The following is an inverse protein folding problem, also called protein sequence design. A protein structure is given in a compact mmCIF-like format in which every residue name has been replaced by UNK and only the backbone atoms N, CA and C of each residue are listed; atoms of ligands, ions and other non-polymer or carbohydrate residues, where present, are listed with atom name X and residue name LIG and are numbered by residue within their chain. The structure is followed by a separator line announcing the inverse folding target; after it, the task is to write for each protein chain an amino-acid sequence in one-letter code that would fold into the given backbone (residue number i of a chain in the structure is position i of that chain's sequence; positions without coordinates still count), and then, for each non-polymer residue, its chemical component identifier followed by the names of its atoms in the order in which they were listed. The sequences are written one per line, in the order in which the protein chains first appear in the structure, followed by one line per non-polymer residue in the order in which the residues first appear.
data_IF_257307024271
#
_entry.id   IF_257307024271
#
_cell.length_a   1.000
_cell.length_b   1.000
_cell.length_c   1.000
_cell.angle_alpha   90.00
_cell.angle_beta   90.00
_cell.angle_gamma   90.00
#
_symmetry.space_group_name_H-M   'P 1'
#
loop_
_entity.id
_entity.type
_entity.pdbx_description
1 polymer ?
#
# COMPACT_ATOMS: atom_id res chain seq x y z
N UNK A 1 -61.19 -47.54 -29.19
CA UNK A 1 -60.10 -48.65 -29.55
C UNK A 1 -59.13 -49.02 -29.03
N UNK A 2 -59.59 -50.63 -29.21
CA UNK A 2 -58.83 -51.16 -27.68
C UNK A 2 -58.13 -51.09 -26.68
N UNK A 3 -59.01 -51.34 -25.61
CA UNK A 3 -58.17 -52.65 -25.30
C UNK A 3 -57.72 -53.50 -24.59
N UNK A 4 -56.99 -53.98 -23.15
CA UNK A 4 -57.27 -55.42 -22.39
C UNK A 4 -56.74 -55.00 -20.97
N UNK A 5 -57.26 -54.93 -20.72
CA UNK A 5 -57.74 -56.26 -19.16
C UNK A 5 -56.44 -56.04 -18.11
N UNK A 6 -57.11 -55.82 -16.83
CA UNK A 6 -57.59 -56.73 -16.07
C UNK A 6 -56.97 -57.98 -15.72
N UNK A 7 -56.81 -58.43 -14.30
CA UNK A 7 -57.28 -59.31 -13.78
C UNK A 7 -57.03 -58.98 -12.15
N UNK A 8 -58.14 -59.56 -11.19
CA UNK A 8 -58.38 -59.19 -9.40
C UNK A 8 -58.10 -60.77 -9.50
N UNK A 9 -57.27 -61.32 -8.31
CA UNK A 9 -57.45 -62.14 -7.22
C UNK A 9 -57.06 -62.09 -5.82
N UNK A 10 -57.68 -61.64 -4.54
CA UNK A 10 -58.14 -63.32 -4.22
C UNK A 10 -57.28 -63.46 -2.44
N UNK A 11 -57.93 -63.08 -1.49
CA UNK A 11 -56.63 -63.24 -0.46
C UNK A 11 -56.67 -64.42 0.37
N UNK A 12 -55.92 -65.11 1.04
CA UNK A 12 -56.67 -65.57 2.16
C UNK A 12 -55.66 -64.70 3.45
N UNK A 13 -56.52 -64.93 4.53
CA UNK A 13 -55.77 -64.53 6.31
C UNK A 13 -55.42 -66.25 6.39
N UNK A 14 -54.12 -65.50 6.68
CA UNK A 14 -53.56 -66.80 8.14
C UNK A 14 -53.08 -66.20 9.46
N UNK A 15 -53.76 -66.56 10.17
CA UNK A 15 -53.34 -66.05 11.78
C UNK A 15 -52.17 -66.73 12.49
N UNK A 16 -51.78 -65.38 13.19
CA UNK A 16 -50.83 -65.96 15.09
C UNK A 16 -49.44 -66.06 15.36
N UNK A 17 -49.57 -65.28 16.23
CA UNK A 17 -48.80 -65.64 17.27
C UNK A 17 -47.23 -64.60 17.84
N UNK A 18 -47.73 -63.34 18.39
CA UNK A 18 -46.42 -62.59 19.24
C UNK A 18 -45.06 -62.90 19.59
N UNK A 19 -44.55 -61.31 18.99
CA UNK A 19 -44.00 -61.45 20.60
C UNK A 19 -43.38 -59.96 21.37
N UNK A 20 -43.43 -59.15 22.10
CA UNK A 20 -43.56 -58.42 23.14
C UNK A 20 -42.32 -57.86 23.13
N UNK A 21 -42.15 -56.64 23.09
CA UNK A 21 -41.00 -55.74 23.67
C UNK A 21 -41.46 -54.46 23.72
N UNK A 22 -41.99 -54.08 24.97
CA UNK A 22 -41.40 -52.10 25.31
C UNK A 22 -40.39 -51.72 25.92
N UNK A 23 -39.45 -51.43 24.82
CA UNK A 23 -38.21 -50.79 25.31
C UNK A 23 -38.47 -49.24 26.06
N UNK A 24 -38.50 -48.73 27.11
CA UNK A 24 -38.37 -47.45 27.23
C UNK A 24 -37.06 -46.74 27.14
N UNK A 25 -36.43 -46.61 26.37
CA UNK A 25 -34.95 -45.66 26.48
C UNK A 25 -35.70 -44.23 26.61
N UNK A 26 -34.83 -44.13 27.79
CA UNK A 26 -34.42 -42.44 28.00
C UNK A 26 -33.11 -42.69 28.26
N UNK A 27 -32.79 -41.46 27.06
CA UNK A 27 -31.74 -41.09 26.48
C UNK A 27 -31.14 -40.01 27.27
N UNK A 28 -30.39 -39.54 27.99
CA UNK A 28 -29.81 -38.08 28.24
C UNK A 28 -28.53 -38.39 27.02
N UNK A 29 -28.99 -37.12 26.32
CA UNK A 29 -27.96 -36.54 25.50
C UNK A 29 -27.75 -35.18 25.64
N UNK A 30 -26.80 -35.29 26.48
CA UNK A 30 -25.73 -34.05 26.85
C UNK A 30 -25.89 -32.92 25.60
N UNK A 31 -26.02 -31.31 25.73
CA UNK A 31 -26.21 -30.09 25.37
C UNK A 31 -24.91 -30.39 24.43
N UNK A 32 -24.88 -30.71 23.12
CA UNK A 32 -24.03 -30.20 22.10
C UNK A 32 -24.50 -28.83 21.72
N UNK A 33 -23.66 -27.57 22.51
CA UNK A 33 -23.88 -26.39 22.29
C UNK A 33 -22.57 -26.79 20.98
N UNK A 34 -23.17 -27.02 20.00
CA UNK A 34 -22.40 -26.60 18.45
C UNK A 34 -22.25 -25.15 18.39
N UNK A 35 -21.54 -24.33 19.58
CA UNK A 35 -21.64 -22.91 19.26
C UNK A 35 -21.12 -22.95 17.36
N UNK A 36 -22.12 -22.62 17.05
CA UNK A 36 -21.57 -21.55 15.31
C UNK A 36 -21.34 -20.51 16.30
N UNK A 37 -19.47 -20.70 16.23
CA UNK A 37 -18.77 -19.75 16.04
C UNK A 37 -18.79 -18.84 14.99
N UNK A 38 -19.75 -18.07 14.99
CA UNK A 38 -20.27 -17.00 14.09
C UNK A 38 -18.92 -16.45 13.64
N UNK A 39 -18.19 -16.68 11.84
CA UNK A 39 -17.13 -16.14 11.19
C UNK A 39 -17.22 -14.77 11.72
N UNK A 40 -16.54 -14.22 12.36
CA UNK A 40 -16.35 -12.58 12.31
C UNK A 40 -15.96 -11.70 11.12
N UNK A 41 -16.97 -11.14 10.86
CA UNK A 41 -16.55 -10.80 9.45
C UNK A 41 -15.23 -10.08 9.38
N UNK A 42 -14.39 -10.53 8.07
CA UNK A 42 -13.06 -9.85 8.14
C UNK A 42 -12.66 -9.04 8.50
N UNK A 43 -12.03 -8.44 9.16
CA UNK A 43 -10.97 -7.34 10.30
C UNK A 43 -11.21 -6.35 9.56
N UNK A 44 -11.51 -5.06 9.12
CA UNK A 44 -10.79 -4.33 8.27
C UNK A 44 -9.43 -3.75 7.82
N UNK A 45 -9.03 -3.26 6.96
CA UNK A 45 -7.18 -3.10 6.94
C UNK A 45 -6.87 -2.03 8.51
N UNK A 46 -7.85 -0.85 8.19
CA UNK A 46 -7.52 -0.35 9.42
C UNK A 46 -7.31 -1.27 10.74
N UNK A 47 -9.03 -1.88 11.11
CA UNK A 47 -8.85 -2.36 12.60
C UNK A 47 -7.52 -3.59 12.35
N UNK A 48 -7.00 -4.04 11.06
CA UNK A 48 -6.29 -5.17 11.04
C UNK A 48 -4.68 -4.72 11.12
N UNK A 49 -4.71 -3.18 10.91
CA UNK A 49 -3.08 -3.08 11.18
C UNK A 49 -2.04 -3.32 11.62
N UNK A 50 -0.90 -3.84 11.73
CA UNK A 50 0.55 -4.64 12.17
C UNK A 50 0.88 -3.28 12.58
N UNK A 51 1.13 -2.27 11.94
CA UNK A 51 1.52 -1.19 12.49
C UNK A 51 0.57 0.24 12.56
N UNK A 52 0.86 1.26 13.27
CA UNK A 52 0.23 2.46 13.03
C UNK A 52 0.95 3.46 12.49
N UNK A 53 0.51 4.26 11.25
CA UNK A 53 1.81 5.13 11.20
C UNK A 53 1.09 6.31 11.20
N UNK A 54 -0.08 6.68 11.79
CA UNK A 54 -0.93 7.98 12.09
C UNK A 54 -0.27 9.15 12.51
N UNK A 55 -0.14 9.71 12.39
CA UNK A 55 0.15 11.39 12.66
C UNK A 55 0.86 12.30 11.68
N UNK A 56 1.66 13.13 12.45
CA UNK A 56 2.47 14.41 11.92
C UNK A 56 3.96 13.65 11.93
N UNK A 57 4.97 13.76 10.62
CA UNK A 57 5.93 13.16 10.78
C UNK A 57 6.90 13.71 9.73
N UNK A 58 8.23 14.28 10.42
CA UNK A 58 9.13 15.26 9.68
C UNK A 58 10.46 14.39 9.20
N UNK A 59 10.88 14.35 7.69
CA UNK A 59 11.85 13.94 6.97
C UNK A 59 13.23 14.47 8.37
N UNK A 60 13.87 13.47 8.57
CA UNK A 60 15.52 13.46 8.64
C UNK A 60 16.09 13.22 7.57
N UNK A 61 17.34 13.80 7.11
CA UNK A 61 18.13 14.27 6.71
C UNK A 61 19.43 13.55 6.29
N UNK A 62 19.72 12.27 6.71
CA UNK A 62 21.23 11.75 7.01
C UNK A 62 21.61 10.97 6.12
N UNK A 63 21.15 10.67 4.97
CA UNK A 63 21.88 10.04 4.02
C UNK A 63 21.33 10.84 2.47
N UNK A 64 22.26 10.77 1.24
CA UNK A 64 22.76 11.71 -0.04
C UNK A 64 21.97 13.16 0.54
N UNK A 65 22.19 13.82 1.56
CA UNK A 65 22.45 15.37 1.84
C UNK A 65 22.52 16.23 0.69
N UNK A 66 23.53 15.50 -0.23
CA UNK A 66 23.86 16.48 -1.12
C UNK A 66 22.99 16.25 -2.37
N UNK A 67 22.36 15.38 -2.51
CA UNK A 67 20.82 15.05 -3.47
C UNK A 67 19.01 15.70 -2.81
N UNK A 68 19.47 15.76 -1.70
CA UNK A 68 18.03 15.79 -1.19
C UNK A 68 17.93 17.26 -0.73
N UNK A 69 19.10 18.08 -0.06
CA UNK A 69 18.79 19.50 0.68
C UNK A 69 19.32 20.80 -0.16
N UNK A 70 19.25 20.02 -1.51
CA UNK A 70 19.67 21.17 -2.54
C UNK A 70 19.37 20.42 -4.02
N UNK A 71 18.85 21.30 -4.78
CA UNK A 71 19.03 20.98 -6.18
C UNK A 71 20.50 20.76 -6.52
N UNK A 72 20.33 19.34 -7.18
CA UNK A 72 21.69 18.91 -7.64
C UNK A 72 22.23 19.52 -9.35
N UNK A 73 23.66 19.28 -9.37
CA UNK A 73 23.94 20.09 -11.09
C UNK A 73 23.45 19.65 -11.80
N UNK A 74 23.09 20.13 -13.46
CA UNK A 74 23.13 18.93 -14.17
C UNK A 74 23.89 18.36 -14.69
N UNK A 75 23.53 17.00 -15.29
CA UNK A 75 24.45 15.73 -15.50
C UNK A 75 25.42 14.95 -13.87
N UNK A 76 24.91 15.32 -13.03
CA UNK A 76 24.94 14.80 -11.78
C UNK A 76 23.79 13.94 -11.34
N UNK A 77 24.13 12.51 -11.58
CA UNK A 77 23.26 11.20 -11.86
C UNK A 77 23.92 10.70 -10.90
N UNK A 78 24.94 10.87 -9.78
CA UNK A 78 25.62 9.61 -9.11
C UNK A 78 24.78 8.62 -8.68
N UNK A 79 24.73 7.17 -8.89
CA UNK A 79 24.26 6.69 -8.35
C UNK A 79 22.62 6.24 -8.38
N UNK A 80 22.36 6.55 -9.31
CA UNK A 80 21.11 6.85 -10.54
C UNK A 80 21.30 5.92 -11.42
N UNK A 81 20.60 4.59 -11.69
CA UNK A 81 21.13 3.33 -12.71
C UNK A 81 20.68 3.96 -13.97
N UNK A 82 20.76 5.20 -14.37
CA UNK A 82 20.82 5.93 -16.03
C UNK A 82 21.20 4.88 -17.06
N UNK A 83 19.93 4.62 -17.84
CA UNK A 83 20.47 3.92 -19.38
C UNK A 83 20.84 5.44 -20.53
N UNK A 84 21.18 5.17 -21.56
CA UNK A 84 20.99 6.08 -22.32
C UNK A 84 20.04 7.06 -22.56
N UNK A 85 19.20 7.08 -22.71
CA UNK A 85 18.12 7.47 -23.07
C UNK A 85 17.35 8.62 -21.90
N UNK A 86 17.92 7.48 -20.31
CA UNK A 86 17.35 8.65 -19.05
C UNK A 86 18.43 9.87 -19.14
N UNK A 87 19.95 9.32 -19.68
CA UNK A 87 21.05 10.76 -19.59
C UNK A 87 20.42 11.53 -20.23
N UNK A 88 20.33 11.22 -21.88
CA UNK A 88 20.16 11.94 -22.79
C UNK A 88 19.09 13.18 -22.42
N UNK A 89 17.93 12.55 -22.26
CA UNK A 89 16.74 13.51 -21.41
C UNK A 89 16.89 13.94 -19.97
N UNK A 90 17.71 13.88 -19.19
CA UNK A 90 18.30 14.33 -18.18
C UNK A 90 18.64 15.88 -18.32
N UNK A 91 19.73 15.15 -19.41
CA UNK A 91 20.92 16.47 -20.07
C UNK A 91 20.42 17.47 -20.76
N UNK A 92 19.00 17.14 -21.12
CA UNK A 92 18.14 18.41 -21.75
C UNK A 92 16.91 19.08 -20.71
N UNK A 93 17.42 18.54 -19.47
CA UNK A 93 15.96 19.19 -18.44
C UNK A 93 16.77 20.85 -18.79
N UNK A 94 15.57 21.79 -17.37
CA UNK A 94 15.76 23.12 -18.02
C UNK A 94 14.30 23.54 -17.10
N UNK A 95 15.25 24.26 -15.54
CA UNK A 95 14.05 24.55 -14.63
C UNK A 95 13.57 25.55 -15.35
N UNK A 96 13.61 26.76 -15.72
CA UNK A 96 13.06 27.84 -16.80
C UNK A 96 11.59 27.67 -17.04
N UNK A 97 12.06 26.56 -18.28
CA UNK A 97 11.13 25.81 -19.15
C UNK A 97 10.28 24.80 -18.52
N UNK A 98 10.83 24.21 -17.50
CA UNK A 98 9.43 23.28 -16.63
C UNK A 98 8.73 24.56 -15.74
N UNK A 99 9.00 25.68 -14.94
CA UNK A 99 8.21 26.72 -14.84
C UNK A 99 7.39 27.13 -15.75
N UNK A 100 7.73 27.84 -16.69
CA UNK A 100 6.81 28.30 -18.03
C UNK A 100 6.22 27.22 -18.29
N UNK A 101 6.16 26.07 -18.21
CA UNK A 101 4.94 24.68 -18.80
C UNK A 101 4.40 24.65 -17.38
N UNK A 102 4.52 24.82 -16.51
CA UNK A 102 3.29 24.34 -15.50
C UNK A 102 3.94 23.07 -14.75
N UNK A 103 5.23 22.43 -15.29
CA UNK A 103 5.64 21.07 -14.42
C UNK A 103 6.59 21.25 -13.56
N UNK A 104 5.90 22.62 -12.02
CA UNK A 104 6.80 22.27 -10.76
C UNK A 104 6.74 21.17 -10.37
N UNK A 105 5.64 20.43 -10.33
CA UNK A 105 5.43 19.29 -9.55
C UNK A 105 5.63 18.02 -10.31
N UNK A 106 6.78 17.93 -11.29
CA UNK A 106 7.32 16.81 -11.69
C UNK A 106 8.74 16.23 -10.53
N UNK A 107 9.05 17.00 -10.00
CA UNK A 107 9.97 17.03 -8.82
C UNK A 107 9.05 16.32 -7.42
N UNK A 108 8.18 16.56 -6.92
CA UNK A 108 7.30 16.47 -6.34
C UNK A 108 6.32 14.85 -6.65
N UNK A 109 6.17 14.24 -7.76
CA UNK A 109 5.95 13.35 -8.20
C UNK A 109 6.14 12.10 -7.13
N UNK A 110 5.35 11.14 -7.00
CA UNK A 110 5.41 9.76 -6.52
C UNK A 110 6.90 9.17 -6.23
N UNK A 111 7.42 9.26 -7.58
CA UNK A 111 9.19 8.85 -7.68
C UNK A 111 10.14 9.70 -6.63
N UNK A 112 9.40 10.60 -5.99
CA UNK A 112 10.78 11.57 -5.34
C UNK A 112 9.84 12.02 -4.28
N UNK A 113 8.74 12.59 -4.28
CA UNK A 113 7.69 13.07 -2.81
C UNK A 113 7.96 12.65 -2.02
N UNK A 114 8.42 10.94 -1.30
CA UNK A 114 9.16 11.12 0.02
C UNK A 114 10.44 11.30 0.27
N UNK A 115 11.10 11.33 -0.98
CA UNK A 115 12.75 11.88 -0.53
C UNK A 115 12.94 13.31 -0.33
N UNK A 116 11.68 14.21 -0.98
CA UNK A 116 11.57 15.80 -0.44
C UNK A 116 11.81 16.02 0.99
N UNK A 117 12.47 16.48 1.35
CA UNK A 117 12.75 17.40 2.76
C UNK A 117 11.48 18.21 2.78
N UNK A 118 10.86 17.76 4.32
CA UNK A 118 9.50 18.05 4.58
C UNK A 118 8.80 17.20 5.90
N UNK A 119 7.38 17.67 5.75
CA UNK A 119 6.53 16.78 6.90
C UNK A 119 5.88 16.44 5.90
N UNK A 120 5.01 14.95 6.23
CA UNK A 120 4.03 14.28 5.87
C UNK A 120 2.96 14.54 7.33
N UNK A 121 1.62 13.93 6.51
CA UNK A 121 0.53 14.00 7.66
C UNK A 121 -0.28 12.56 7.02
N UNK A 122 -0.31 11.92 7.85
CA UNK A 122 -1.03 10.01 7.74
C UNK A 122 -2.07 9.77 8.37
N UNK A 123 -3.57 9.61 7.61
CA UNK A 123 -4.37 9.22 8.39
C UNK A 123 -5.23 8.52 7.63
N UNK A 124 -6.34 7.90 8.44
CA UNK A 124 -6.92 6.86 7.71
C UNK A 124 -8.06 8.15 7.13
N UNK A 125 -8.56 7.62 5.79
CA UNK A 125 -9.75 8.52 5.48
C UNK A 125 -11.23 7.36 5.49
N UNK A 126 -10.67 6.50 5.74
CA UNK A 126 -11.83 5.66 5.95
C UNK A 126 -11.40 3.99 6.06
N UNK A 127 -12.21 3.07 6.74
CA UNK A 127 -11.36 2.00 7.06
C UNK A 127 -10.35 0.84 6.20
N UNK A 128 -10.32 1.18 5.01
CA UNK A 128 -9.66 0.79 3.46
C UNK A 128 -8.62 1.71 2.56
N UNK A 129 -8.60 2.95 3.15
CA UNK A 129 -7.97 3.96 2.77
C UNK A 129 -6.92 4.81 3.71
N UNK A 130 -5.39 5.04 3.25
CA UNK A 130 -4.57 5.71 4.06
C UNK A 130 -5.21 6.77 3.49
N UNK A 131 -4.18 8.25 3.95
CA UNK A 131 -4.23 9.17 3.23
C UNK A 131 -2.95 9.91 3.47
N UNK A 132 -2.05 10.16 2.62
CA UNK A 132 -0.49 11.03 3.22
C UNK A 132 -0.94 12.59 2.74
N UNK A 133 -0.35 13.62 3.00
CA UNK A 133 -0.22 14.71 2.73
C UNK A 133 0.79 15.17 3.13
N UNK A 134 1.72 15.60 1.92
CA UNK A 134 2.83 16.60 2.53
C UNK A 134 3.05 17.94 2.36
N UNK A 135 3.82 18.51 3.16
CA UNK A 135 3.98 19.88 3.13
C UNK A 135 4.98 21.00 2.38
N UNK A 136 5.40 19.79 1.80
CA UNK A 136 6.77 20.42 1.08
C UNK A 136 5.69 19.69 -0.56
N UNK A 137 5.52 20.94 -1.72
CA UNK A 137 4.99 20.70 -2.64
C UNK A 137 2.95 19.99 -2.60
N UNK A 138 2.77 20.38 -1.46
CA UNK A 138 1.28 20.10 -1.18
C UNK A 138 0.58 19.02 -1.97
N UNK A 139 1.66 17.88 -1.81
CA UNK A 139 0.79 16.77 -2.77
C UNK A 139 0.07 16.35 -1.86
N UNK A 140 -1.17 14.97 -2.28
CA UNK A 140 -1.60 14.16 -1.42
C UNK A 140 -1.69 12.65 -2.31
N UNK A 141 -1.55 11.52 -1.17
CA UNK A 141 -1.32 10.19 -1.94
C UNK A 141 -3.08 9.51 -1.27
N UNK A 142 -3.53 8.76 -1.63
CA UNK A 142 -4.25 7.67 -1.50
C UNK A 142 -3.68 6.13 -1.45
N UNK A 143 -3.76 5.52 -0.60
CA UNK A 143 -3.12 4.56 -0.28
C UNK A 143 -4.25 3.37 -0.56
N UNK A 144 -5.04 2.81 -1.36
CA UNK A 144 -6.28 2.07 -0.86
C UNK A 144 -5.72 0.52 -0.89
N UNK A 145 -6.73 -0.35 0.64
CA UNK A 145 -6.34 -1.71 0.17
C UNK A 145 -7.76 -2.19 -0.28
N UNK A 146 -7.20 -3.52 -0.60
CA UNK A 146 -7.85 -4.57 -1.25
C UNK A 146 -8.48 -4.16 -2.86
N UNK A 147 -9.47 -4.85 -3.81
CA UNK A 147 -9.84 -3.99 -5.41
C UNK A 147 -9.91 -2.75 -5.21
N UNK A 148 -9.87 -1.82 -5.91
CA UNK A 148 -10.66 -0.79 -5.95
C UNK A 148 -9.87 -0.19 -7.90
N UNK A 149 -10.68 0.17 -8.99
CA UNK A 149 -10.11 0.25 -9.94
C UNK A 149 -9.38 1.80 -9.94
N UNK A 150 -8.13 2.11 -10.60
CA UNK A 150 -7.53 3.13 -10.46
C UNK A 150 -8.84 4.35 -11.37
N UNK A 151 -8.13 5.76 -11.23
CA UNK A 151 -9.02 6.60 -12.04
C UNK A 151 -8.74 6.91 -13.50
N UNK A 152 -9.19 7.41 -14.46
CA UNK A 152 -9.44 6.90 -15.79
C UNK A 152 -7.95 7.93 -16.64
N UNK A 153 -7.95 8.97 -15.30
CA UNK A 153 -6.86 10.14 -15.93
C UNK A 153 -6.03 9.93 -14.57
N UNK A 154 -4.49 9.94 -15.25
CA UNK A 154 -3.13 9.71 -14.29
C UNK A 154 -2.90 10.65 -13.66
N UNK A 155 -2.44 11.03 -12.33
CA UNK A 155 -1.70 11.86 -11.53
C UNK A 155 -0.72 11.74 -10.98
N UNK A 156 0.06 12.66 -10.91
CA UNK A 156 1.44 13.00 -10.35
C UNK A 156 2.03 11.74 -8.92
N UNK A 157 0.48 11.56 -8.07
CA UNK A 157 0.96 10.24 -7.11
C UNK A 157 0.43 8.86 -7.57
N UNK A 158 -0.29 9.05 -8.71
CA UNK A 158 -0.29 7.75 -9.16
C UNK A 158 -1.57 7.16 -8.70
N UNK A 159 -1.73 5.48 -8.81
CA UNK A 159 -2.62 4.89 -8.06
C UNK A 159 -2.03 4.21 -7.41
N UNK A 160 -2.04 4.16 -5.60
CA UNK A 160 -1.69 3.50 -4.59
C UNK A 160 -2.36 2.05 -4.28
N UNK A 161 -2.01 0.62 -4.25
CA UNK A 161 -2.16 0.03 -3.92
C UNK A 161 -1.72 -0.71 -2.68
N UNK A 162 -2.41 -0.59 -1.43
CA UNK A 162 -1.87 -1.12 -0.30
C UNK A 162 -1.79 -2.46 0.37
N UNK A 163 -0.92 -2.94 1.19
CA UNK A 163 -1.31 -4.23 1.26
C UNK A 163 -0.35 -4.48 2.83
N UNK A 164 -1.25 -5.00 4.37
CA UNK A 164 -0.33 -5.31 4.90
C UNK A 164 0.84 -6.63 5.05
N UNK A 165 2.06 -6.45 5.26
CA UNK A 165 2.97 -7.72 5.12
C UNK A 165 3.16 -7.49 6.61
N UNK A 166 2.84 -9.61 7.26
CA UNK A 166 2.94 -10.04 8.52
C UNK A 166 4.08 -10.19 8.59
N UNK A 167 4.93 -9.87 9.93
CA UNK A 167 5.87 -10.44 10.19
C UNK A 167 5.42 -11.88 10.98
N UNK A 168 6.53 -13.26 10.38
CA UNK A 168 6.34 -14.43 10.46
C UNK A 168 6.28 -14.73 11.91
N UNK A 169 5.31 -15.48 12.70
CA UNK A 169 5.14 -15.30 14.37
C UNK A 169 6.94 -15.99 14.24
N UNK A 170 7.55 -15.41 15.50
CA UNK A 170 8.49 -16.45 16.87
C UNK A 170 8.78 -17.61 17.16
N UNK A 171 9.04 -18.71 16.91
CA UNK A 171 9.04 -19.91 17.41
C UNK A 171 8.76 -19.71 18.99
N UNK A 172 7.49 -20.19 19.17
CA UNK A 172 6.49 -20.12 20.54
C UNK A 172 5.95 -19.21 20.47
N UNK A 173 5.48 -18.27 19.43
CA UNK A 173 4.61 -17.25 19.45
C UNK A 173 3.26 -17.88 18.54
N UNK A 174 1.94 -17.48 19.17
CA UNK A 174 0.67 -17.98 18.42
C UNK A 174 0.57 -16.83 17.92
N UNK A 175 0.83 -15.33 17.71
CA UNK A 175 0.49 -14.49 16.84
C UNK A 175 1.76 -13.73 16.59
N UNK A 176 1.72 -13.26 14.91
CA UNK A 176 2.61 -11.94 14.77
C UNK A 176 2.21 -10.97 15.04
N UNK A 177 3.30 -10.02 16.03
CA UNK A 177 3.19 -8.93 16.45
C UNK A 177 4.47 -8.07 15.73
N UNK A 178 3.97 -7.01 14.88
CA UNK A 178 4.51 -6.27 13.88
C UNK A 178 4.40 -6.79 12.23
N UNK A 179 5.08 -5.80 11.80
CA UNK A 179 4.89 -5.55 10.16
C UNK A 179 5.30 -4.75 9.32
N UNK A 180 4.96 -4.37 8.08
CA UNK A 180 5.38 -3.84 7.23
C UNK A 180 4.11 -3.14 6.49
N UNK A 181 4.15 -1.65 6.26
CA UNK A 181 2.69 -1.59 4.65
C UNK A 181 3.69 -1.49 3.58
N UNK A 182 3.14 -2.56 2.49
CA UNK A 182 3.66 -2.34 1.49
C UNK A 182 3.03 -1.44 0.23
N UNK A 183 3.36 -0.61 -0.47
CA UNK A 183 2.45 -0.23 -1.50
C UNK A 183 3.40 -0.09 -2.80
N UNK A 184 2.32 -0.58 -3.71
CA UNK A 184 2.39 -0.48 -5.00
C UNK A 184 1.86 0.80 -6.05
N UNK A 185 3.00 1.51 -6.52
CA UNK A 185 1.91 2.81 -7.16
C UNK A 185 2.41 2.71 -8.42
N UNK A 186 1.12 2.94 -9.40
CA UNK A 186 1.76 2.40 -10.86
C UNK A 186 -0.06 4.03 -11.34
N UNK A 187 0.24 4.02 -12.79
CA UNK A 187 -0.74 4.92 -13.33
C UNK A 187 -0.31 6.55 -13.31
N UNK A 188 1.17 6.52 -12.99
CA UNK A 188 1.32 8.01 -12.60
C UNK A 188 1.46 8.67 -14.02
N UNK A 189 1.65 10.06 -13.90
CA UNK A 189 2.39 11.07 -14.60
C UNK A 189 3.66 10.53 -14.90
N UNK A 190 4.78 10.88 -16.27
CA UNK A 190 6.24 11.17 -15.88
C UNK A 190 6.43 12.09 -15.29
N UNK A 191 7.60 11.83 -14.70
CA UNK A 191 8.41 12.44 -13.06
C UNK A 191 9.56 12.87 -12.86
N UNK A 192 10.32 12.98 -11.64
CA UNK A 192 11.78 13.30 -11.42
C UNK A 192 12.19 12.22 -10.47
N UNK A 193 12.96 11.81 -10.65
CA UNK A 193 13.64 10.80 -9.48
C UNK A 193 14.67 11.82 -8.05
N UNK A 194 14.88 13.28 -9.02
CA UNK A 194 15.88 13.74 -8.32
C UNK A 194 15.01 15.21 -9.20
N UNK A 195 15.37 16.71 -8.24
CA UNK A 195 15.03 17.36 -8.33
C UNK A 195 15.81 18.58 -9.36
N UNK A 196 17.28 17.73 -10.23
CA UNK A 196 17.68 18.10 -11.39
C UNK A 196 17.09 17.16 -12.25
N UNK A 197 15.71 16.73 -12.64
CA UNK A 197 15.22 16.34 -14.17
C UNK A 197 15.39 15.37 -14.12
N UNK A 198 16.18 14.41 -13.21
CA UNK A 198 16.51 12.48 -13.43
C UNK A 198 14.82 12.25 -13.48
N UNK A 199 15.11 11.97 -14.78
CA UNK A 199 12.94 10.91 -15.74
C UNK A 199 12.90 10.04 -15.07
N UNK A 200 11.56 9.77 -14.54
CA UNK A 200 10.85 8.49 -15.09
C UNK A 200 9.63 8.51 -15.72
N UNK A 201 9.32 7.27 -16.06
CA UNK A 201 7.89 7.53 -17.57
C UNK A 201 6.99 6.97 -17.08
N UNK A 202 5.56 7.15 -17.60
CA UNK A 202 4.37 6.85 -17.48
C UNK A 202 4.38 4.87 -16.66
N UNK A 203 5.55 4.17 -17.39
CA UNK A 203 5.37 3.12 -17.17
C UNK A 203 5.98 2.57 -16.17
N UNK A 204 6.85 3.43 -15.17
CA UNK A 204 7.37 3.03 -14.16
C UNK A 204 6.56 2.48 -13.00
N UNK A 205 6.94 1.74 -12.20
CA UNK A 205 6.43 1.24 -10.95
C UNK A 205 6.98 1.52 -10.08
N UNK A 206 6.60 2.20 -8.75
CA UNK A 206 6.98 2.22 -8.00
C UNK A 206 6.65 1.53 -6.43
N UNK A 207 7.36 0.27 -5.89
CA UNK A 207 7.34 0.25 -4.54
C UNK A 207 7.53 0.36 -3.85
N UNK A 208 6.96 0.77 -2.37
CA UNK A 208 7.32 0.96 -1.09
C UNK A 208 7.22 0.36 -0.13
N UNK A 209 8.06 -0.03 0.82
CA UNK A 209 7.96 -0.75 2.27
C UNK A 209 8.23 0.74 3.21
N UNK A 210 7.32 0.37 4.54
CA UNK A 210 7.10 1.62 5.19
C UNK A 210 7.30 0.56 6.10
N UNK A 211 8.33 0.55 7.26
CA UNK A 211 8.97 0.18 8.33
C UNK A 211 8.60 1.17 9.49
N UNK A 212 7.62 1.25 10.59
CA UNK A 212 7.64 1.39 11.93
C UNK A 212 8.55 1.38 12.86
N UNK A 213 9.45 1.79 13.93
CA UNK A 213 10.19 1.34 14.86
C UNK A 213 10.76 2.41 15.68
N UNK A 214 11.21 2.18 16.81
CA UNK A 214 11.16 3.11 17.46
C UNK A 214 13.09 3.01 18.54
N UNK A 215 13.64 3.80 18.03
CA UNK A 215 14.87 4.02 17.98
C UNK A 215 15.23 5.38 18.95
N UNK A 216 16.47 5.46 19.36
CA UNK A 216 17.19 6.23 19.99
C UNK A 216 15.65 7.66 20.60
N UNK A 217 14.92 6.86 21.48
CA UNK A 217 14.15 7.12 22.35
C UNK A 217 13.05 7.89 21.62
N UNK A 218 12.73 7.84 20.28
CA UNK A 218 11.61 8.65 19.51
C UNK A 218 10.90 7.51 18.49
N UNK A 219 9.69 7.85 18.18
CA UNK A 219 8.87 7.02 17.21
C UNK A 219 9.67 7.40 15.46
N UNK A 220 9.98 6.53 14.70
CA UNK A 220 10.09 6.84 13.61
C UNK A 220 9.63 5.41 12.44
N UNK A 221 9.27 6.09 11.08
CA UNK A 221 9.28 5.50 10.03
C UNK A 221 10.40 5.22 9.02
N UNK A 222 10.52 3.91 8.21
CA UNK A 222 11.33 4.33 7.12
C UNK A 222 10.51 3.91 6.31
N UNK A 223 10.88 4.43 4.83
CA UNK A 223 10.44 4.14 3.99
C UNK A 223 11.73 3.36 2.48
N UNK A 224 11.72 2.05 2.38
CA UNK A 224 12.27 1.99 1.45
C UNK A 224 11.27 1.91 -0.29
N UNK A 225 11.98 2.97 -1.19
CA UNK A 225 11.48 2.95 -2.29
C UNK A 225 12.40 2.46 -3.02
N UNK A 226 11.49 1.36 -4.17
CA UNK A 226 12.23 0.70 -5.30
C UNK A 226 10.98 1.20 -6.49
N UNK A 227 12.26 2.15 -7.28
CA UNK A 227 11.54 2.39 -8.83
C UNK A 227 12.34 1.41 -9.79
N UNK A 228 11.07 1.32 -10.28
CA UNK A 228 11.45 0.06 -11.41
C UNK A 228 10.81 0.91 -12.70
N UNK A 229 11.50 1.44 -13.75
CA UNK A 229 11.33 2.37 -15.17
C UNK A 229 11.80 1.58 -16.08
N UNK A 230 11.49 1.09 -17.18
CA UNK A 230 12.42 0.00 -18.09
C UNK A 230 12.87 1.38 -19.43
N UNK A 231 11.91 2.48 -19.48
CA UNK A 231 12.82 3.42 -20.31
C UNK A 231 14.10 4.06 -20.05
N UNK A 232 14.05 4.88 -18.87
CA UNK A 232 15.02 5.54 -18.48
C UNK A 232 16.16 4.91 -17.52
N UNK A 233 15.22 3.62 -16.66
CA UNK A 233 16.71 3.21 -16.02
C UNK A 233 17.25 1.55 -16.57
N UNK A 234 18.45 0.96 -16.36
CA UNK A 234 19.18 -0.23 -16.46
C UNK A 234 18.84 -1.25 -15.46
N UNK A 235 18.60 -0.83 -14.20
CA UNK A 235 18.38 -1.62 -13.13
C UNK A 235 17.47 -0.62 -11.79
N UNK A 236 16.94 -1.31 -11.25
CA UNK A 236 15.97 -0.90 -10.21
C UNK A 236 16.88 0.20 -9.46
N UNK A 237 16.18 1.40 -9.22
CA UNK A 237 16.94 3.07 -8.56
C UNK A 237 16.04 2.17 -7.02
N UNK A 238 16.86 1.96 -6.06
CA UNK A 238 16.47 2.00 -4.27
C UNK A 238 17.20 2.65 -3.48
N UNK A 239 16.19 3.76 -2.83
CA UNK A 239 16.48 4.41 -2.00
C UNK A 239 15.67 4.27 -0.30
N UNK A 240 15.96 4.71 0.46
CA UNK A 240 15.57 4.78 2.20
C UNK A 240 15.65 6.38 2.40
N UNK A 241 14.53 6.12 2.99
CA UNK A 241 14.11 7.50 4.10
C UNK A 241 13.34 7.59 5.33
N UNK A 242 13.84 7.98 6.19
CA UNK A 242 13.49 8.03 7.66
C UNK A 242 13.28 9.24 8.25
N UNK A 243 12.15 9.00 8.77
CA UNK A 243 10.75 10.44 9.39
C UNK A 243 10.38 10.16 10.97
N UNK A 244 10.78 10.73 11.74
CA UNK A 244 10.60 11.25 12.81
C UNK A 244 9.16 11.85 13.79
N UNK A 245 8.46 10.69 14.32
CA UNK A 245 7.37 11.49 14.59
C UNK A 245 7.09 12.71 15.69
N UNK A 246 6.21 13.89 14.89
CA UNK A 246 5.99 14.96 15.57
C UNK A 246 4.85 14.49 16.57
N UNK A 247 4.83 15.69 18.17
CA UNK A 247 3.85 15.53 18.78
C UNK A 247 2.63 16.31 17.92
N UNK A 248 2.27 17.43 17.43
CA UNK A 248 0.86 17.12 16.70
C UNK A 248 1.72 18.23 15.09
N UNK A 249 0.16 18.41 14.56
CA UNK A 249 0.69 19.78 13.38
C UNK A 249 1.38 21.20 13.40
N UNK A 250 1.70 21.59 14.35
CA UNK A 250 2.24 22.93 14.52
C UNK A 250 3.00 23.44 13.93
N UNK A 251 4.02 22.29 13.35
CA UNK A 251 4.73 22.53 12.18
C UNK A 251 4.71 22.10 11.11
N UNK A 252 3.43 21.65 10.51
CA UNK A 252 3.06 21.64 9.01
C UNK A 252 2.63 22.67 8.50
N UNK A 253 3.63 22.87 7.29
CA UNK A 253 3.72 24.26 6.54
C UNK A 253 3.56 24.06 4.89
N UNK A 254 2.26 24.00 4.75
CA UNK A 254 2.07 23.77 2.75
C UNK A 254 3.22 24.35 2.52
N UNK A 255 3.58 24.41 1.34
CA UNK A 255 4.39 25.24 0.41
C UNK A 255 4.57 24.80 -1.20
N UNK A 256 4.08 25.88 -2.33
CA UNK A 256 3.63 25.13 -3.75
C UNK A 256 4.90 23.73 -4.07
N UNK A 257 4.48 23.42 -5.30
CA UNK A 257 5.89 22.81 -5.92
C UNK A 257 6.80 23.60 -6.43
N UNK A 258 8.16 23.81 -5.91
CA UNK A 258 9.06 24.98 -6.12
C UNK A 258 10.42 24.21 -6.42
N UNK A 259 11.18 24.02 -7.26
CA UNK A 259 12.25 23.93 -7.25
C UNK A 259 13.48 24.93 -7.47
N UNK A 260 14.35 24.69 -6.40
CA UNK A 260 15.34 25.77 -5.99
C UNK A 260 16.66 25.58 -7.32
N UNK A 261 17.59 26.62 -8.19
CA UNK A 261 18.45 26.72 -9.26
C UNK A 261 19.31 25.75 -8.46
N UNK A 262 19.72 24.79 -9.32
CA UNK A 262 20.69 23.72 -9.54
C UNK A 262 21.73 24.53 -8.23
N UNK A 263 22.95 24.16 -8.08
CA UNK A 263 23.74 24.17 -7.14
C UNK A 263 24.96 24.35 -8.20
N UNK A 264 25.80 25.40 -7.86
CA UNK A 264 26.83 25.55 -8.54
C UNK A 264 27.48 24.52 -8.17
#
# INVERSE_FOLDING_TARGET
MNRKTRWLHVVPLFALVVLLALATGVNNGAAGQGAQRGQQPPRSPQASAPIDLTGYWVSIVTEDWRFRMVTPPKGDYASVPLNAEGRRVADTWDLAKDIAAGNQCKAFAVGNVMRNPGRVHITWENENTLRMDTDAGTQTRLLHFGESQPPAEPSWQGYSVASWEMRAPGRGQQQARGGSLKVVTTHMRPGYLRKNGVPYSDNTVVTEYFDRHSDYGAEWFTVTTIVNDPKYLTDEFITSTHFRKEPDGSKFNPTPCETAPPAK
#
